data_IF_111506185106
#
_entry.id   IF_111506185106
#
_cell.length_a   1.000
_cell.length_b   1.000
_cell.length_c   1.000
_cell.angle_alpha   90.00
_cell.angle_beta   90.00
_cell.angle_gamma   90.00
#
_symmetry.space_group_name_H-M   'P 1'
#
loop_
_entity.id
_entity.type
_entity.pdbx_description
1 polymer ?
#
# COMPACT_ATOMS: atom_id res chain seq x y z
N UNK A 1 1.80 26.37 -53.02
CA UNK A 1 1.30 27.57 -52.30
C UNK A 1 0.69 26.91 -51.02
N UNK A 2 1.78 27.33 -49.86
CA UNK A 2 1.72 27.04 -48.62
C UNK A 2 0.26 27.58 -47.54
N UNK A 3 -0.22 27.00 -46.93
CA UNK A 3 -0.39 27.67 -45.26
C UNK A 3 -0.40 26.51 -44.05
N UNK A 4 0.43 27.06 -43.28
CA UNK A 4 0.94 25.87 -42.57
C UNK A 4 -0.14 25.99 -41.05
N UNK A 5 -0.06 25.21 -40.85
CA UNK A 5 -0.73 24.32 -39.13
C UNK A 5 0.40 24.67 -38.50
N UNK A 6 -0.28 25.83 -37.51
CA UNK A 6 0.18 26.05 -36.10
C UNK A 6 0.27 25.56 -35.08
N UNK A 7 1.03 24.07 -34.60
CA UNK A 7 1.06 23.14 -33.45
C UNK A 7 1.69 24.43 -32.32
N UNK A 8 0.75 25.37 -31.30
CA UNK A 8 0.62 25.88 -30.28
C UNK A 8 0.72 24.60 -29.28
N UNK A 9 2.22 24.48 -28.65
CA UNK A 9 2.35 23.81 -28.05
C UNK A 9 2.63 24.65 -26.30
N UNK A 10 1.23 24.30 -26.06
CA UNK A 10 1.11 24.71 -23.83
C UNK A 10 1.17 23.17 -23.79
N UNK A 11 2.53 22.53 -23.00
CA UNK A 11 3.07 21.60 -22.39
C UNK A 11 2.53 22.34 -20.88
N UNK A 12 1.47 21.92 -20.15
CA UNK A 12 0.79 22.21 -18.90
C UNK A 12 0.95 20.97 -18.41
N UNK A 13 2.11 20.31 -17.60
CA UNK A 13 1.69 18.86 -17.43
C UNK A 13 0.74 18.77 -16.09
N UNK A 14 -0.20 17.68 -16.35
CA UNK A 14 -1.12 17.37 -15.65
C UNK A 14 -0.62 15.95 -14.94
N UNK A 15 0.18 15.79 -14.00
CA UNK A 15 0.85 15.00 -12.86
C UNK A 15 -0.14 14.14 -12.36
N UNK A 16 -0.67 13.09 -12.96
CA UNK A 16 -1.26 11.54 -12.26
C UNK A 16 -0.07 11.70 -10.68
N UNK A 17 -1.01 11.30 -10.10
CA UNK A 17 -0.18 10.67 -8.55
C UNK A 17 -1.14 9.16 -8.51
N UNK A 18 -0.67 8.58 -9.03
CA UNK A 18 -0.42 6.75 -8.07
C UNK A 18 0.33 6.74 -7.31
N UNK A 19 -0.25 6.37 -6.29
CA UNK A 19 0.52 6.29 -4.75
C UNK A 19 2.17 5.65 -5.25
N UNK A 20 2.68 6.81 -4.51
CA UNK A 20 4.19 6.34 -4.61
C UNK A 20 4.45 5.58 -3.62
N UNK A 21 5.00 4.41 -3.69
CA UNK A 21 5.73 3.50 -2.96
C UNK A 21 6.75 3.28 -3.49
N UNK A 22 8.05 3.67 -3.64
CA UNK A 22 9.52 3.70 -3.73
C UNK A 22 10.48 4.21 -2.91
N UNK A 23 11.19 3.89 -2.33
CA UNK A 23 12.24 4.01 -1.35
C UNK A 23 13.61 4.51 -2.09
N UNK A 24 14.34 5.34 -1.64
CA UNK A 24 15.41 5.30 -2.15
C UNK A 24 16.59 4.61 -3.01
N UNK A 25 17.15 4.25 -3.78
CA UNK A 25 18.06 4.26 -4.58
C UNK A 25 18.63 4.87 -6.01
N UNK A 26 19.33 6.08 -5.97
CA UNK A 26 20.43 5.86 -6.47
C UNK A 26 21.96 6.78 -6.41
N UNK A 27 22.64 5.93 -6.25
CA UNK A 27 24.04 6.45 -5.57
C UNK A 27 24.81 6.55 -7.11
N UNK A 28 25.30 7.91 -7.11
CA UNK A 28 26.59 8.13 -8.01
C UNK A 28 27.10 8.71 -9.35
N UNK A 29 27.70 9.40 -9.78
CA UNK A 29 28.66 9.84 -9.87
C UNK A 29 29.10 11.11 -9.68
N UNK A 30 30.23 11.50 -8.74
CA UNK A 30 30.86 12.64 -8.74
C UNK A 30 31.45 13.49 -9.82
N UNK A 31 31.86 14.54 -9.92
CA UNK A 31 32.89 15.30 -10.95
C UNK A 31 32.75 16.84 -10.04
N UNK A 32 33.39 16.79 -9.31
CA UNK A 32 34.85 17.50 -8.74
C UNK A 32 34.54 19.78 -8.98
N UNK A 33 34.59 19.79 -7.53
CA UNK A 33 34.96 21.16 -7.29
C UNK A 33 36.42 21.74 -7.80
N UNK A 34 35.69 23.09 -8.46
CA UNK A 34 36.91 24.05 -8.91
C UNK A 34 36.46 25.48 -9.04
N UNK A 35 36.48 26.21 -7.95
CA UNK A 35 35.67 27.55 -7.99
C UNK A 35 36.63 28.82 -8.55
N UNK A 36 36.27 29.87 -8.16
CA UNK A 36 35.48 31.11 -8.85
C UNK A 36 35.96 31.96 -10.03
N UNK A 37 35.00 32.64 -10.28
CA UNK A 37 35.94 34.50 -11.32
C UNK A 37 34.20 34.92 -12.35
N UNK A 38 34.01 35.75 -11.64
CA UNK A 38 34.13 37.41 -12.88
C UNK A 38 33.45 37.61 -13.62
N UNK A 39 32.44 38.19 -13.27
CA UNK A 39 32.54 39.62 -14.93
C UNK A 39 30.73 39.09 -15.48
N UNK A 40 30.47 39.78 -15.82
CA UNK A 40 29.78 41.59 -16.08
C UNK A 40 29.22 41.73 -17.28
N UNK A 41 28.06 43.00 -16.81
CA UNK A 41 27.70 43.59 -17.96
C UNK A 41 26.09 42.40 -18.64
N UNK A 42 24.97 43.14 -18.29
CA UNK A 42 24.53 44.73 -18.59
C UNK A 42 23.47 45.39 -19.29
N UNK A 43 22.68 45.87 -18.88
CA UNK A 43 21.42 46.43 -19.84
C UNK A 43 20.56 45.63 -20.19
N UNK A 44 19.11 46.04 -19.53
CA UNK A 44 18.29 46.95 -19.86
C UNK A 44 17.22 46.34 -20.72
N UNK A 45 15.83 46.98 -20.58
CA UNK A 45 15.28 47.84 -19.76
C UNK A 45 13.91 47.64 -20.17
N UNK A 46 12.70 47.76 -19.43
CA UNK A 46 11.21 47.34 -19.81
C UNK A 46 10.28 47.32 -18.82
N UNK A 47 10.19 48.32 -17.52
CA UNK A 47 9.37 48.54 -17.04
C UNK A 47 7.45 48.55 -17.34
N UNK A 48 6.55 47.88 -16.81
CA UNK A 48 5.05 47.65 -16.78
C UNK A 48 4.36 47.17 -15.10
N UNK A 49 4.54 48.57 -14.16
CA UNK A 49 4.16 48.59 -13.16
C UNK A 49 2.57 47.88 -13.54
N UNK A 50 2.29 47.87 -11.63
CA UNK A 50 0.64 48.00 -10.97
C UNK A 50 -0.07 46.53 -11.16
N UNK A 51 0.37 45.62 -10.41
CA UNK A 51 -0.60 46.17 -8.80
C UNK A 51 -1.87 45.78 -8.45
N UNK A 52 -2.16 45.40 -7.52
CA UNK A 52 -3.35 45.15 -7.06
C UNK A 52 -4.49 43.75 -6.50
N UNK A 53 -4.07 43.74 -4.99
CA UNK A 53 -4.67 42.94 -4.64
C UNK A 53 -6.00 42.98 -4.23
N UNK A 54 -7.20 41.70 -4.53
CA UNK A 54 -8.70 41.98 -4.39
C UNK A 54 -9.03 40.59 -3.68
N UNK A 55 -8.82 40.46 -2.55
CA UNK A 55 -9.75 39.36 -2.08
C UNK A 55 -10.90 38.89 -3.21
N UNK A 56 -10.95 37.58 -3.53
CA UNK A 56 -12.70 37.40 -4.27
C UNK A 56 -13.63 37.23 -2.75
N UNK A 57 -14.08 37.89 -2.58
CA UNK A 57 -15.58 37.80 -1.41
C UNK A 57 -16.80 36.73 -3.02
N UNK A 58 -17.52 35.54 -2.00
CA UNK A 58 -18.01 34.87 -2.89
C UNK A 58 -19.15 35.48 -3.74
N UNK A 59 -18.64 36.01 -4.57
CA UNK A 59 -19.76 36.46 -5.26
C UNK A 59 -20.50 35.74 -6.74
N UNK A 60 -21.82 34.56 -6.67
CA UNK A 60 -21.81 33.81 -8.28
C UNK A 60 -21.16 34.53 -9.19
N UNK A 61 -20.57 34.68 -10.32
CA UNK A 61 -20.53 35.12 -11.48
C UNK A 61 -22.18 34.75 -12.12
N UNK A 62 -22.60 36.00 -12.53
CA UNK A 62 -24.17 35.83 -12.50
C UNK A 62 -24.39 35.17 -13.92
N UNK A 63 -23.23 35.45 -14.98
CA UNK A 63 -23.40 34.68 -16.58
C UNK A 63 -23.08 32.91 -16.64
N UNK A 64 -22.69 32.27 -15.42
CA UNK A 64 -22.33 30.57 -15.43
C UNK A 64 -23.80 30.01 -15.53
N UNK A 65 -24.09 29.44 -16.69
CA UNK A 65 -25.35 28.45 -16.89
C UNK A 65 -25.83 27.60 -15.98
N UNK A 66 -27.01 27.32 -15.42
CA UNK A 66 -27.13 25.81 -14.66
C UNK A 66 -27.54 25.06 -15.59
N UNK A 67 -27.24 23.73 -15.54
CA UNK A 67 -27.02 22.19 -16.30
C UNK A 67 -27.24 21.36 -15.62
N UNK A 68 -27.92 20.57 -16.00
CA UNK A 68 -28.12 19.01 -15.22
C UNK A 68 -27.00 18.63 -15.59
N UNK A 69 -26.80 17.65 -14.67
CA UNK A 69 -25.86 16.06 -14.61
C UNK A 69 -26.24 15.25 -15.96
N UNK A 70 -27.26 15.15 -16.00
CA UNK A 70 -28.25 14.21 -17.26
C UNK A 70 -27.66 15.54 -18.83
N UNK A 71 -27.47 16.54 -18.56
CA UNK A 71 -27.37 17.25 -19.90
C UNK A 71 -25.76 17.29 -20.44
N UNK A 72 -24.74 17.29 -19.18
CA UNK A 72 -23.62 16.51 -19.41
C UNK A 72 -23.36 15.21 -19.98
N UNK A 73 -23.77 14.64 -19.75
CA UNK A 73 -23.71 13.15 -19.37
C UNK A 73 -23.90 12.23 -20.83
N UNK A 74 -24.97 13.31 -21.67
CA UNK A 74 -25.35 12.98 -23.06
C UNK A 74 -24.82 14.04 -24.04
N UNK A 75 -23.95 14.45 -23.40
CA UNK A 75 -23.41 15.69 -24.89
C UNK A 75 -24.30 16.56 -25.08
N UNK A 76 -25.08 17.65 -24.50
CA UNK A 76 -25.53 18.46 -24.38
C UNK A 76 -24.52 19.80 -23.80
N UNK A 77 -23.84 19.63 -23.33
CA UNK A 77 -22.58 20.20 -23.19
C UNK A 77 -21.22 20.06 -23.47
N UNK A 78 -20.48 21.31 -23.94
CA UNK A 78 -19.24 21.24 -24.67
C UNK A 78 -18.37 20.88 -23.35
N UNK A 79 -16.98 20.17 -23.83
CA UNK A 79 -16.17 19.90 -23.28
C UNK A 79 -15.19 21.05 -22.28
N UNK A 80 -14.89 21.50 -21.41
CA UNK A 80 -14.51 22.62 -20.91
C UNK A 80 -14.96 23.94 -20.93
N UNK A 81 -16.55 23.94 -20.93
CA UNK A 81 -17.66 24.52 -20.50
C UNK A 81 -17.38 24.76 -18.62
N UNK A 82 -17.40 26.02 -18.43
CA UNK A 82 -17.51 25.93 -17.04
C UNK A 82 -19.28 26.04 -16.76
N UNK A 83 -19.54 25.47 -15.73
CA UNK A 83 -21.32 25.26 -15.82
C UNK A 83 -21.70 25.17 -13.82
N UNK A 84 -22.91 25.43 -13.67
CA UNK A 84 -23.23 25.34 -12.52
C UNK A 84 -24.48 24.52 -12.17
N UNK A 85 -24.37 23.20 -10.78
CA UNK A 85 -25.29 22.15 -10.64
C UNK A 85 -25.92 22.50 -9.59
N UNK A 86 -27.27 22.75 -9.75
CA UNK A 86 -28.44 23.09 -8.32
C UNK A 86 -28.34 21.16 -7.71
N UNK A 87 -28.52 22.08 -6.66
CA UNK A 87 -29.36 20.91 -5.73
C UNK A 87 -29.16 19.39 -6.10
N UNK A 88 -27.94 19.34 -6.28
CA UNK A 88 -27.23 17.58 -6.53
C UNK A 88 -27.04 16.65 -5.10
N UNK A 89 -27.36 15.70 -4.81
CA UNK A 89 -26.29 14.79 -3.70
C UNK A 89 -25.54 14.41 -3.35
N UNK A 90 -24.52 14.22 -2.68
CA UNK A 90 -23.23 13.91 -2.52
C UNK A 90 -23.32 12.14 -1.83
N UNK A 91 -22.86 11.65 -3.12
CA UNK A 91 -23.56 9.77 -2.72
C UNK A 91 -22.20 9.39 -2.28
N UNK A 92 -20.84 9.45 -2.63
CA UNK A 92 -19.87 9.13 -2.06
C UNK A 92 -18.50 10.20 -1.82
N UNK A 93 -17.97 9.82 -1.04
CA UNK A 93 -16.36 11.09 -0.88
C UNK A 93 -15.24 10.41 -0.95
N UNK A 94 -14.25 10.78 -2.13
CA UNK A 94 -13.44 9.92 -1.99
C UNK A 94 -11.96 11.17 -1.21
N UNK A 95 -11.63 11.04 -0.33
CA UNK A 95 -10.88 11.62 0.87
C UNK A 95 -9.39 12.04 -0.37
N UNK A 96 -9.02 13.21 -0.25
CA UNK A 96 -7.77 13.44 -1.25
C UNK A 96 -8.17 14.29 -2.28
N UNK A 97 -9.65 13.32 -2.84
CA UNK A 97 -9.48 13.54 -4.67
C UNK A 97 -11.12 14.09 -4.70
N UNK A 98 -11.93 13.74 -4.27
CA UNK A 98 -12.74 14.23 -5.10
C UNK A 98 -14.57 13.42 -4.20
N UNK A 99 -15.46 13.59 -4.88
CA UNK A 99 -16.82 13.68 -4.50
C UNK A 99 -17.66 13.03 -5.47
N UNK A 100 -18.64 11.90 -5.43
CA UNK A 100 -19.62 11.66 -6.23
C UNK A 100 -20.93 12.93 -5.49
N UNK A 101 -21.19 12.94 -7.06
CA UNK A 101 -22.83 13.71 -6.90
C UNK A 101 -24.30 12.83 -7.87
N UNK A 102 -24.98 13.04 -7.39
CA UNK A 102 -26.47 12.68 -8.59
C UNK A 102 -27.36 13.84 -8.05
N UNK A 103 -28.49 13.83 -9.01
CA UNK A 103 -29.12 14.80 -9.37
C UNK A 103 -30.60 13.82 -9.37
N UNK A 104 -31.39 13.84 -8.92
CA UNK A 104 -32.55 12.39 -8.82
C UNK A 104 -32.00 10.85 -8.79
N UNK A 105 -32.77 10.49 -9.23
CA UNK A 105 -32.46 8.45 -9.57
C UNK A 105 -32.38 8.67 -10.93
N UNK A 106 -31.56 7.04 -11.90
CA UNK A 106 -31.84 7.21 -13.34
C UNK A 106 -30.54 7.20 -14.07
N UNK A 107 -30.68 6.62 -15.35
CA UNK A 107 -29.95 6.57 -16.21
C UNK A 107 -28.91 7.98 -16.16
N UNK A 108 -28.04 8.28 -16.10
CA UNK A 108 -27.01 9.66 -16.64
C UNK A 108 -27.20 11.13 -15.11
N UNK A 109 -27.45 10.36 -13.97
CA UNK A 109 -28.12 11.09 -13.05
C UNK A 109 -26.65 11.01 -12.49
N UNK A 110 -25.56 10.76 -12.41
CA UNK A 110 -24.33 10.95 -11.53
C UNK A 110 -23.02 11.25 -12.46
N UNK A 111 -22.51 12.20 -11.51
CA UNK A 111 -20.97 12.61 -11.95
C UNK A 111 -20.01 12.55 -10.84
N UNK A 112 -18.39 12.67 -10.98
CA UNK A 112 -17.73 12.47 -10.37
C UNK A 112 -17.23 14.23 -10.55
N UNK A 113 -16.93 14.52 -9.53
CA UNK A 113 -16.30 16.04 -9.45
C UNK A 113 -14.46 16.08 -8.64
N UNK A 114 -14.19 16.02 -9.68
CA UNK A 114 -12.04 15.71 -9.17
C UNK A 114 -12.13 17.60 -8.21
N UNK A 115 -11.26 17.11 -7.03
CA UNK A 115 -11.67 18.35 -6.31
C UNK A 115 -10.12 17.50 -5.54
N UNK A 116 -8.81 17.74 -5.98
CA UNK A 116 -7.70 16.81 -4.95
C UNK A 116 -7.15 18.37 -4.23
N UNK A 117 -7.70 19.11 -3.55
CA UNK A 117 -7.40 20.53 -2.82
C UNK A 117 -8.51 20.13 -1.24
N UNK A 118 -7.40 20.05 -0.45
CA UNK A 118 -8.26 19.43 1.10
C UNK A 118 -9.54 20.46 1.11
N UNK A 119 -9.41 21.39 0.48
CA UNK A 119 -10.52 22.40 0.94
C UNK A 119 -12.16 21.95 0.16
N UNK A 120 -12.10 21.32 -1.25
CA UNK A 120 -12.83 20.92 -1.97
C UNK A 120 -13.77 19.80 -1.12
N UNK A 121 -13.49 19.16 -0.21
CA UNK A 121 -13.61 18.04 0.60
C UNK A 121 -14.22 18.55 1.83
N UNK A 122 -13.53 19.43 2.31
CA UNK A 122 -13.60 19.42 4.12
C UNK A 122 -14.90 19.77 3.97
N UNK A 123 -15.43 18.73 5.21
CA UNK A 123 -17.07 19.35 5.41
C UNK A 123 -18.18 18.64 4.57
N UNK A 124 -17.66 18.16 3.58
CA UNK A 124 -18.71 17.46 2.77
C UNK A 124 -18.84 15.98 3.30
N UNK A 125 -20.39 15.40 3.71
CA UNK A 125 -20.66 14.44 3.88
C UNK A 125 -21.34 13.92 2.58
N UNK A 126 -21.54 12.35 2.96
CA UNK A 126 -22.52 11.89 2.05
C UNK A 126 -23.75 11.62 2.43
N UNK A 127 -24.91 12.19 1.20
CA UNK A 127 -25.98 12.56 1.80
C UNK A 127 -26.11 14.31 1.64
N UNK A 128 -25.16 15.11 1.66
CA UNK A 128 -25.06 16.10 1.72
C UNK A 128 -26.01 16.73 0.24
N UNK A 129 -26.34 18.02 0.57
CA UNK A 129 -27.26 18.76 -1.20
C UNK A 129 -25.93 19.62 -1.04
N UNK A 130 -25.70 19.74 -2.60
CA UNK A 130 -24.84 21.01 -2.58
C UNK A 130 -25.71 21.53 -4.31
N UNK A 131 -24.80 22.88 -4.04
CA UNK A 131 -24.69 23.28 -5.37
C UNK A 131 -23.06 23.54 -5.44
N UNK A 132 -22.75 23.13 -6.66
CA UNK A 132 -21.36 24.17 -7.35
C UNK A 132 -21.73 23.95 -8.64
N UNK A 133 -20.17 25.38 -8.79
CA UNK A 133 -19.67 25.65 -9.88
C UNK A 133 -18.55 24.81 -10.14
N UNK A 134 -18.23 24.34 -11.43
CA UNK A 134 -17.28 23.67 -12.24
C UNK A 134 -16.99 23.77 -13.35
N UNK A 135 -15.49 23.12 -14.43
CA UNK A 135 -15.92 23.19 -15.67
C UNK A 135 -15.90 21.60 -16.27
N UNK A 136 -16.72 21.07 -16.79
CA UNK A 136 -16.82 20.12 -16.83
C UNK A 136 -15.39 19.43 -18.35
N UNK A 137 -14.81 18.44 -18.38
CA UNK A 137 -13.81 18.22 -18.58
C UNK A 137 -14.04 16.43 -18.89
N UNK A 138 -13.34 16.03 -19.61
CA UNK A 138 -13.18 14.81 -20.31
C UNK A 138 -12.24 14.44 -20.12
N UNK A 139 -12.36 13.26 -18.78
CA UNK A 139 -11.05 12.83 -18.20
C UNK A 139 -10.22 11.19 -19.11
N UNK A 140 -9.53 11.46 -19.82
CA UNK A 140 -8.47 10.31 -20.71
C UNK A 140 -7.77 10.09 -19.87
N UNK A 141 -7.83 8.13 -19.37
CA UNK A 141 -6.54 7.64 -18.76
C UNK A 141 -6.78 6.18 -18.85
N UNK A 142 -5.56 5.65 -19.62
CA UNK A 142 -5.31 4.14 -19.58
C UNK A 142 -6.45 3.52 -20.03
N UNK A 143 -7.10 3.94 -21.09
CA UNK A 143 -7.94 3.32 -22.06
C UNK A 143 -9.84 3.29 -21.63
N UNK A 144 -9.74 4.36 -20.51
CA UNK A 144 -10.94 4.86 -19.66
C UNK A 144 -11.21 6.28 -20.48
N UNK A 145 -12.07 6.76 -20.81
CA UNK A 145 -12.77 8.20 -20.51
C UNK A 145 -13.65 8.16 -19.80
N UNK A 146 -13.89 9.44 -18.86
CA UNK A 146 -15.05 9.55 -17.84
C UNK A 146 -15.49 10.83 -17.99
N UNK A 147 -16.08 11.15 -17.86
CA UNK A 147 -17.33 12.75 -17.58
C UNK A 147 -16.71 13.20 -16.19
N UNK A 148 -16.35 14.28 -16.02
CA UNK A 148 -16.21 14.60 -14.58
C UNK A 148 -16.09 16.30 -14.26
N UNK A 149 -16.51 17.06 -13.18
CA UNK A 149 -16.30 18.39 -12.91
C UNK A 149 -14.94 18.60 -12.56
N UNK A 150 -14.03 19.77 -12.75
CA UNK A 150 -12.92 19.97 -12.22
C UNK A 150 -13.34 21.16 -11.63
N UNK A 151 -12.10 21.76 -10.39
CA UNK A 151 -11.91 23.01 -9.66
C UNK A 151 -13.46 23.45 -9.48
N UNK A 152 -14.11 22.77 -8.44
CA UNK A 152 -15.36 23.23 -7.74
C UNK A 152 -14.88 24.03 -6.75
N UNK A 153 -16.07 24.94 -7.09
CA UNK A 153 -16.71 25.79 -5.97
C UNK A 153 -17.97 25.12 -5.31
N UNK A 154 -18.36 24.55 -4.14
CA UNK A 154 -19.28 23.90 -3.34
C UNK A 154 -19.66 24.86 -1.87
N UNK A 155 -21.02 24.91 -2.51
CA UNK A 155 -21.81 25.82 -1.19
C UNK A 155 -22.82 24.31 -0.91
N UNK A 156 -22.52 23.98 0.50
CA UNK A 156 -23.73 22.64 1.00
C UNK A 156 -25.08 23.72 1.35
N UNK A 157 -25.88 22.96 1.03
CA UNK A 157 -27.39 23.89 1.50
C UNK A 157 -27.70 22.55 2.90
N UNK A 158 -27.33 21.56 2.83
CA UNK A 158 -27.36 20.86 4.20
C UNK A 158 -27.39 19.65 4.04
N UNK A 159 -26.90 19.23 4.96
CA UNK A 159 -26.95 17.53 5.23
C UNK A 159 -27.80 16.49 5.54
N UNK A 160 -28.89 16.12 5.51
CA UNK A 160 -30.06 15.66 5.67
C UNK A 160 -29.96 14.06 5.53
N UNK A 161 -28.64 13.97 4.88
CA UNK A 161 -28.26 12.06 5.41
C UNK A 161 -29.16 11.54 4.22
N UNK A 162 -30.11 12.14 3.19
CA UNK A 162 -31.11 11.45 2.12
C UNK A 162 -29.82 11.26 0.53
N UNK A 163 -29.96 9.97 0.82
CA UNK A 163 -29.49 9.38 -0.75
C UNK A 163 -30.60 9.47 -2.00
N UNK A 164 -30.11 9.50 -3.02
CA UNK A 164 -31.09 8.84 -4.00
C UNK A 164 -31.40 7.42 -3.78
N UNK A 165 -32.57 7.07 -4.49
CA UNK A 165 -32.76 5.66 -4.21
C UNK A 165 -31.80 4.58 -5.30
N UNK A 166 -31.25 3.92 -5.10
CA UNK A 166 -30.09 3.11 -6.10
C UNK A 166 -31.07 2.46 -6.95
N UNK A 167 -30.44 2.68 -8.01
CA UNK A 167 -30.81 1.57 -9.23
C UNK A 167 -30.36 -0.02 -9.42
N UNK A 168 -31.55 -0.55 -9.00
CA UNK A 168 -31.64 -2.00 -9.14
C UNK A 168 -31.38 -2.75 -10.38
N UNK A 169 -30.08 -3.48 -10.66
CA UNK A 169 -29.77 -3.69 -11.63
C UNK A 169 -28.92 -4.96 -11.90
N UNK A 170 -29.04 -6.09 -12.50
CA UNK A 170 -28.23 -7.21 -13.21
C UNK A 170 -26.82 -6.48 -13.18
N UNK A 171 -25.97 -7.31 -13.34
CA UNK A 171 -24.26 -7.20 -12.74
C UNK A 171 -24.06 -6.86 -14.69
N UNK A 172 -24.37 -7.54 -15.62
CA UNK A 172 -24.02 -7.42 -17.06
C UNK A 172 -24.54 -5.96 -17.20
N UNK A 173 -25.58 -5.54 -16.97
CA UNK A 173 -26.02 -4.00 -16.95
C UNK A 173 -24.78 -3.06 -17.35
N UNK A 174 -24.15 -3.17 -15.94
CA UNK A 174 -22.75 -2.11 -15.68
C UNK A 174 -21.67 -2.71 -16.80
N UNK A 175 -21.95 -3.37 -17.40
CA UNK A 175 -20.43 -3.41 -18.22
C UNK A 175 -21.15 -3.71 -20.18
N UNK A 176 -20.21 -3.41 -21.51
CA UNK A 176 -20.31 -3.15 -21.99
C UNK A 176 -20.59 -1.29 -22.30
N UNK A 177 -21.17 -1.38 -24.05
CA UNK A 177 -21.58 0.01 -24.34
C UNK A 177 -22.96 0.57 -23.30
N UNK A 178 -23.84 0.01 -22.83
CA UNK A 178 -24.90 0.09 -21.88
C UNK A 178 -24.70 0.87 -20.44
N UNK A 179 -23.28 0.59 -20.15
CA UNK A 179 -22.93 0.71 -18.85
C UNK A 179 -22.78 2.25 -18.32
N UNK A 180 -22.33 3.00 -19.59
CA UNK A 180 -22.47 5.00 -19.20
C UNK A 180 -23.49 5.13 -19.17
N UNK A 181 -24.75 4.69 -19.02
CA UNK A 181 -25.83 5.03 -18.49
C UNK A 181 -25.58 5.21 -17.00
N UNK A 182 -24.57 4.36 -16.88
CA UNK A 182 -24.53 4.30 -14.92
C UNK A 182 -23.37 4.92 -14.59
N UNK A 183 -22.74 5.46 -15.05
CA UNK A 183 -21.27 6.05 -14.79
C UNK A 183 -21.86 7.19 -13.71
N UNK A 184 -20.97 7.20 -12.54
CA UNK A 184 -21.04 8.42 -11.24
C UNK A 184 -22.78 8.36 -10.40
N UNK A 185 -23.74 7.05 -11.22
CA UNK A 185 -24.92 6.81 -10.41
C UNK A 185 -24.80 5.72 -9.08
N UNK A 186 -25.58 5.83 -8.63
CA UNK A 186 -25.79 4.90 -6.95
C UNK A 186 -26.35 3.28 -8.01
N UNK A 187 -25.91 2.35 -7.65
CA UNK A 187 -26.78 1.15 -7.99
C UNK A 187 -26.34 0.16 -7.03
N UNK A 188 -27.55 -0.59 -6.94
CA UNK A 188 -27.80 -1.85 -5.86
C UNK A 188 -27.54 -2.98 -7.21
N UNK A 189 -26.79 -4.06 -6.88
CA UNK A 189 -26.59 -5.73 -7.66
C UNK A 189 -27.05 -6.71 -6.64
N UNK A 190 -27.93 -7.37 -7.45
CA UNK A 190 -28.58 -8.51 -6.07
C UNK A 190 -28.21 -9.87 -6.42
N UNK A 191 -27.40 -10.88 -5.48
CA UNK A 191 -27.85 -12.05 -5.51
C UNK A 191 -26.16 -12.80 -6.49
N UNK A 192 -25.46 -12.28 -5.66
CA UNK A 192 -23.73 -12.15 -6.62
C UNK A 192 -22.80 -12.97 -5.87
N UNK A 193 -21.67 -13.92 -5.90
CA UNK A 193 -20.67 -14.85 -5.77
C UNK A 193 -19.42 -14.25 -6.53
N UNK A 194 -18.22 -13.78 -5.47
CA UNK A 194 -16.88 -13.95 -6.07
C UNK A 194 -16.23 -15.09 -6.98
N UNK A 195 -16.77 -14.42 -7.89
CA UNK A 195 -15.41 -15.95 -8.90
C UNK A 195 -14.30 -15.70 -9.48
N UNK A 196 -13.63 -14.42 -9.06
CA UNK A 196 -12.30 -13.94 -9.36
C UNK A 196 -11.68 -13.20 -7.89
N UNK A 197 -11.29 -14.04 -6.77
CA UNK A 197 -10.82 -13.25 -5.71
C UNK A 197 -9.52 -12.04 -5.98
N UNK A 198 -9.03 -12.27 -7.23
CA UNK A 198 -8.14 -11.37 -7.48
C UNK A 198 -7.86 -11.19 -9.42
N UNK A 199 -8.63 -9.96 -9.72
CA UNK A 199 -9.09 -10.13 -11.33
C UNK A 199 -7.47 -9.60 -12.36
N UNK A 200 -6.58 -9.28 -11.04
CA UNK A 200 -5.39 -8.41 -11.49
C UNK A 200 -3.67 -9.30 -11.92
N UNK A 201 -3.89 -10.18 -11.54
CA UNK A 201 -2.60 -11.40 -10.92
C UNK A 201 -1.89 -10.65 -12.38
N UNK A 202 -0.51 -10.71 -12.12
CA UNK A 202 0.37 -11.57 -10.78
C UNK A 202 -0.02 -10.06 -9.88
N UNK A 203 -0.26 -9.22 -10.20
CA UNK A 203 -0.43 -7.58 -9.21
C UNK A 203 -1.92 -8.01 -8.08
N UNK A 204 -2.11 -7.41 -7.04
CA UNK A 204 -2.60 -7.11 -6.58
C UNK A 204 -3.73 -5.48 -5.92
N UNK A 205 -4.17 -5.08 -6.40
CA UNK A 205 -5.19 -4.15 -6.29
C UNK A 205 -6.62 -4.18 -5.62
N UNK A 206 -6.42 -4.90 -4.78
CA UNK A 206 -8.58 -4.71 -3.97
C UNK A 206 -8.93 -5.18 -4.70
N UNK A 207 -9.17 -5.73 -6.20
CA UNK A 207 -10.86 -5.99 -6.66
C UNK A 207 -10.88 -7.19 -6.27
N UNK A 208 -12.25 -7.25 -6.72
CA UNK A 208 -12.86 -9.18 -7.07
C UNK A 208 -13.17 -8.29 -8.25
N UNK A 209 -13.61 -9.73 -8.98
CA UNK A 209 -14.84 -10.43 -9.95
C UNK A 209 -15.90 -11.26 -8.98
N UNK A 210 -17.13 -10.53 -9.60
CA UNK A 210 -18.04 -11.22 -9.08
C UNK A 210 -18.84 -11.95 -10.38
N UNK A 211 -20.26 -12.81 -9.72
CA UNK A 211 -21.29 -13.14 -10.72
C UNK A 211 -21.55 -12.14 -11.94
N UNK A 212 -21.51 -12.19 -12.96
CA UNK A 212 -21.64 -11.72 -14.57
C UNK A 212 -20.49 -11.13 -14.77
N UNK A 213 -19.22 -11.22 -13.91
CA UNK A 213 -17.65 -10.70 -14.70
C UNK A 213 -18.02 -9.43 -14.38
N UNK A 214 -18.60 -8.69 -13.32
CA UNK A 214 -18.17 -7.15 -12.75
C UNK A 214 -17.25 -7.10 -11.85
N UNK A 215 -16.47 -6.24 -11.68
CA UNK A 215 -15.57 -5.95 -10.88
C UNK A 215 -16.38 -4.58 -9.53
N UNK A 216 -15.81 -5.45 -8.69
CA UNK A 216 -16.05 -4.73 -7.56
C UNK A 216 -14.49 -4.23 -6.68
N UNK A 217 -14.52 -2.60 -6.45
CA UNK A 217 -13.43 -2.15 -6.25
C UNK A 217 -12.91 -1.15 -5.28
N UNK A 218 -12.50 -1.45 -4.77
CA UNK A 218 -11.65 -0.80 -3.24
C UNK A 218 -11.70 0.72 -3.27
N UNK A 219 -11.53 1.09 -4.29
CA UNK A 219 -11.13 2.50 -4.52
C UNK A 219 -11.90 3.58 -3.38
N UNK A 220 -13.59 3.81 -3.00
CA UNK A 220 -14.13 4.35 -1.89
C UNK A 220 -14.01 4.07 -0.60
N UNK A 221 -13.34 2.07 -0.54
CA UNK A 221 -13.60 1.59 0.51
C UNK A 221 -12.54 0.61 0.59
N UNK A 222 -11.20 0.62 1.08
CA UNK A 222 -9.99 0.16 1.51
C UNK A 222 -10.43 -0.83 2.12
N UNK A 223 -10.60 -0.88 3.12
CA UNK A 223 -11.29 -2.22 3.86
C UNK A 223 -11.23 -3.10 2.92
N UNK A 224 -11.89 -3.08 1.82
CA UNK A 224 -12.22 -4.80 1.42
C UNK A 224 -10.75 -5.02 0.44
N UNK A 225 -9.61 -4.30 0.38
CA UNK A 225 -7.72 -4.85 0.18
C UNK A 225 -7.49 -5.57 1.43
N UNK A 226 -7.34 -4.76 2.26
CA UNK A 226 -6.54 -5.28 3.89
C UNK A 226 -7.75 -6.51 3.94
N UNK A 227 -8.73 -6.97 3.70
CA UNK A 227 -9.57 -7.91 4.12
C UNK A 227 -10.39 -7.62 5.62
N UNK A 228 -10.57 -6.41 5.51
CA UNK A 228 -11.19 -6.16 6.84
C UNK A 228 -12.50 -6.34 7.14
N UNK A 229 -13.08 -5.83 5.61
CA UNK A 229 -14.35 -5.87 5.58
C UNK A 229 -15.08 -7.10 5.24
N UNK A 230 -14.09 -7.96 4.51
CA UNK A 230 -14.23 -9.49 4.01
C UNK A 230 -13.45 -10.18 3.33
N UNK A 231 -13.20 -11.62 3.45
CA UNK A 231 -11.95 -12.04 2.86
C UNK A 231 -11.81 -12.47 1.59
N UNK A 232 -11.19 -11.54 0.80
CA UNK A 232 -11.14 -11.93 -0.82
C UNK A 232 -11.43 -13.40 -0.87
N UNK A 233 -12.23 -14.00 -1.45
CA UNK A 233 -12.35 -15.48 -1.48
C UNK A 233 -13.89 -16.07 -2.27
N UNK A 234 -13.11 -16.93 -3.63
CA UNK A 234 -13.78 -17.25 -4.17
C UNK A 234 -15.22 -18.30 -3.44
N UNK A 235 -16.46 -18.18 -4.22
CA UNK A 235 -17.67 -19.05 -3.55
C UNK A 235 -18.15 -18.01 -2.46
N UNK A 236 -17.52 -16.75 -1.69
CA UNK A 236 -18.14 -15.89 -1.02
C UNK A 236 -19.54 -14.88 -1.64
N UNK A 237 -20.53 -15.20 -0.92
CA UNK A 237 -21.56 -14.94 -1.80
C UNK A 237 -22.52 -13.34 -0.79
N UNK A 238 -22.71 -12.54 -1.80
CA UNK A 238 -23.49 -11.33 -1.55
C UNK A 238 -25.12 -11.28 -1.72
N UNK A 239 -25.83 -11.10 -0.45
CA UNK A 239 -27.56 -10.59 -1.25
C UNK A 239 -27.61 -9.75 -1.78
N UNK A 240 -26.45 -8.52 -1.79
CA UNK A 240 -26.59 -7.58 -2.98
C UNK A 240 -25.38 -6.50 -2.34
N UNK A 241 -24.79 -6.37 -3.54
CA UNK A 241 -23.59 -5.22 -3.49
C UNK A 241 -24.36 -3.64 -3.81
N UNK A 242 -24.11 -2.55 -3.13
CA UNK A 242 -24.50 -1.19 -3.40
C UNK A 242 -23.14 -0.38 -3.64
N UNK A 243 -23.38 0.37 -4.83
CA UNK A 243 -21.46 1.36 -5.03
C UNK A 243 -21.85 2.21 -6.35
N UNK A 244 -21.11 2.69 -6.61
CA UNK A 244 -21.46 3.78 -7.62
C UNK A 244 -20.74 3.03 -8.75
N UNK A 245 -21.13 3.06 -10.12
CA UNK A 245 -20.59 2.99 -11.18
C UNK A 245 -19.66 3.62 -11.94
N UNK A 246 -18.66 3.11 -12.23
CA UNK A 246 -17.29 4.24 -12.97
C UNK A 246 -16.71 2.94 -13.76
N UNK A 247 -15.93 3.55 -14.33
CA UNK A 247 -15.31 3.44 -15.68
C UNK A 247 -13.44 3.74 -14.87
N UNK A 248 -12.50 2.90 -14.96
CA UNK A 248 -11.18 2.53 -14.75
C UNK A 248 -10.22 1.87 -15.12
N UNK A 249 -9.42 2.03 -15.23
CA UNK A 249 -8.37 1.33 -15.96
C UNK A 249 -8.41 0.45 -17.29
N UNK A 250 -9.65 0.81 -18.02
CA UNK A 250 -10.41 0.08 -19.41
C UNK A 250 -11.42 -0.97 -18.22
N UNK A 251 -11.52 -1.04 -17.34
CA UNK A 251 -12.81 -1.40 -17.09
C UNK A 251 -13.94 -1.01 -16.03
N UNK A 252 -15.27 -1.76 -16.05
CA UNK A 252 -16.30 -1.02 -15.90
C UNK A 252 -16.72 -1.61 -14.22
N UNK A 253 -16.78 -1.07 -13.40
CA UNK A 253 -16.57 -1.62 -11.76
C UNK A 253 -17.93 -0.73 -11.13
N UNK A 254 -18.37 -1.42 -9.72
CA UNK A 254 -19.01 -0.93 -8.78
C UNK A 254 -17.80 -0.84 -7.44
N UNK A 255 -18.18 0.52 -7.16
CA UNK A 255 -17.39 0.84 -6.55
C UNK A 255 -18.40 0.83 -4.56
N UNK A 256 -18.32 0.02 -3.94
CA UNK A 256 -18.94 0.30 -2.80
C UNK A 256 -18.24 1.17 -1.70
N UNK A 257 -19.54 1.91 -1.10
CA UNK A 257 -18.44 3.07 0.07
C UNK A 257 -18.70 3.13 1.51
N UNK A 258 -18.79 1.31 2.29
CA UNK A 258 -18.42 1.47 3.44
C UNK A 258 -19.21 0.09 3.38
N UNK A 259 -18.82 -0.77 4.67
CA UNK A 259 -19.44 -1.91 4.92
C UNK A 259 -20.95 -2.28 5.10
N UNK A 260 -21.70 -1.53 4.78
CA UNK A 260 -23.42 -1.33 5.06
C UNK A 260 -24.23 -1.83 3.28
N UNK A 261 -22.71 -1.27 2.29
CA UNK A 261 -22.43 -1.34 1.05
C UNK A 261 -22.56 -3.12 0.82
N UNK A 262 -22.18 -3.56 1.42
CA UNK A 262 -21.41 -4.95 1.49
C UNK A 262 -22.45 -6.40 1.96
N UNK A 263 -23.74 -6.54 1.84
CA UNK A 263 -24.19 -7.30 2.53
C UNK A 263 -24.15 -8.81 2.14
N UNK A 264 -23.28 -9.31 2.43
CA UNK A 264 -22.88 -10.92 2.83
C UNK A 264 -24.36 -11.96 2.95
N UNK A 265 -24.15 -13.19 2.05
CA UNK A 265 -25.37 -13.93 2.04
C UNK A 265 -24.82 -15.47 2.53
N UNK A 266 -24.81 -15.59 3.87
CA UNK A 266 -24.50 -16.28 5.03
C UNK A 266 -22.73 -16.08 5.35
N UNK A 267 -22.49 -17.47 5.97
CA UNK A 267 -20.86 -17.26 6.15
C UNK A 267 -19.97 -17.62 5.14
N UNK A 268 -18.71 -17.10 5.50
CA UNK A 268 -17.70 -17.12 4.08
C UNK A 268 -17.50 -18.80 3.66
N UNK A 269 -16.97 -18.83 2.64
CA UNK A 269 -16.56 -20.10 2.78
C UNK A 269 -15.08 -20.29 3.26
N UNK A 270 -14.82 -21.38 4.14
CA UNK A 270 -14.03 -21.99 4.61
C UNK A 270 -12.16 -21.45 3.94
N UNK A 271 -11.11 -21.38 4.01
CA UNK A 271 -10.06 -20.91 3.41
C UNK A 271 -9.82 -22.52 2.69
N UNK A 272 -9.48 -22.63 1.36
CA UNK A 272 -8.96 -23.84 0.92
C UNK A 272 -7.79 -24.43 1.97
N UNK A 273 -7.96 -25.67 2.40
CA UNK A 273 -7.18 -26.28 3.11
C UNK A 273 -5.75 -26.37 2.90
N UNK A 274 -4.91 -25.38 3.22
CA UNK A 274 -3.23 -25.41 2.77
C UNK A 274 -2.28 -26.43 2.99
N UNK A 275 -2.12 -26.77 2.70
CA UNK A 275 -0.93 -27.62 2.95
C UNK A 275 0.13 -27.54 4.03
N UNK A 276 0.18 -27.93 4.94
CA UNK A 276 0.87 -27.86 6.27
C UNK A 276 2.01 -28.64 6.18
N UNK A 277 2.81 -27.81 6.38
CA UNK A 277 4.19 -27.99 6.21
C UNK A 277 5.26 -27.66 7.08
N UNK A 278 6.62 -28.38 7.14
CA UNK A 278 7.56 -27.69 8.64
C UNK A 278 8.52 -26.63 7.70
N UNK A 279 9.08 -26.41 8.77
CA UNK A 279 9.68 -24.93 7.88
C UNK A 279 10.94 -25.68 7.29
N UNK A 280 11.83 -26.36 8.13
CA UNK A 280 12.72 -27.06 7.14
C UNK A 280 12.27 -27.22 5.81
N UNK A 281 11.31 -28.22 5.39
CA UNK A 281 10.71 -28.07 3.75
C UNK A 281 10.48 -26.61 3.34
N UNK A 282 10.19 -25.86 3.38
CA UNK A 282 10.57 -24.51 2.85
C UNK A 282 11.87 -24.46 2.70
N UNK A 283 12.53 -24.58 3.78
CA UNK A 283 13.80 -23.44 3.72
C UNK A 283 15.15 -24.73 3.06
N UNK A 284 14.67 -25.89 3.25
CA UNK A 284 15.56 -27.00 2.33
C UNK A 284 15.07 -27.02 0.25
N UNK A 285 13.90 -25.96 0.51
CA UNK A 285 13.66 -26.42 -1.08
C UNK A 285 12.75 -27.36 -1.64
N UNK A 286 12.25 -28.00 -0.39
CA UNK A 286 11.59 -28.85 -0.88
C UNK A 286 9.71 -28.52 -1.59
N UNK A 287 9.34 -27.51 -0.75
CA UNK A 287 8.50 -26.09 -1.20
C UNK A 287 9.02 -25.17 -2.12
N UNK A 288 9.15 -25.13 -3.39
CA UNK A 288 9.24 -24.30 -4.04
C UNK A 288 8.21 -23.21 -3.61
N UNK A 289 9.07 -21.83 -4.00
CA UNK A 289 8.51 -20.32 -4.11
C UNK A 289 7.37 -20.21 -4.37
N UNK A 290 6.34 -18.89 -3.97
CA UNK A 290 5.16 -18.86 -4.75
C UNK A 290 4.44 -19.82 -4.57
N UNK A 291 4.13 -21.07 -3.55
CA UNK A 291 3.32 -22.14 -2.62
C UNK A 291 2.90 -20.91 -1.27
N UNK A 292 1.61 -20.87 -1.67
CA UNK A 292 0.96 -20.65 0.05
C UNK A 292 0.60 -22.43 0.56
N UNK A 293 1.40 -22.13 2.16
CA UNK A 293 1.36 -23.08 2.83
C UNK A 293 1.08 -22.43 4.41
N UNK A 294 0.66 -23.92 5.28
CA UNK A 294 0.82 -23.27 6.69
C UNK A 294 1.99 -24.22 7.69
N UNK A 295 2.33 -23.64 8.26
CA UNK A 295 3.62 -23.91 9.04
C UNK A 295 2.57 -23.85 10.79
N UNK A 296 2.59 -25.15 11.56
CA UNK A 296 1.74 -24.83 12.22
C UNK A 296 2.92 -25.09 13.69
N UNK A 297 2.31 -24.36 14.60
CA UNK A 297 3.70 -24.78 16.18
C UNK A 297 4.92 -23.93 15.89
N UNK A 298 5.20 -22.92 15.46
CA UNK A 298 6.36 -22.15 15.14
C UNK A 298 6.32 -21.13 16.47
N UNK A 299 7.49 -21.29 17.05
CA UNK A 299 7.84 -20.15 17.95
C UNK A 299 8.28 -19.14 17.67
N UNK A 300 7.68 -17.86 18.34
CA UNK A 300 8.28 -16.65 17.51
C UNK A 300 9.65 -16.78 18.72
N UNK A 301 10.74 -16.31 17.26
CA UNK A 301 11.97 -15.96 18.16
C UNK A 301 12.76 -14.72 18.09
N UNK A 302 11.78 -13.69 17.95
CA UNK A 302 12.61 -12.48 17.70
C UNK A 302 11.43 -11.55 17.03
N UNK A 303 10.94 -10.36 16.93
CA UNK A 303 9.55 -9.47 16.96
C UNK A 303 10.26 -7.88 16.12
N UNK A 304 9.93 -8.00 14.95
CA UNK A 304 10.66 -6.28 14.71
C UNK A 304 9.33 -5.52 13.96
N UNK A 305 9.16 -4.27 14.13
CA UNK A 305 8.63 -2.90 14.17
C UNK A 305 9.11 -1.89 13.54
N UNK A 306 8.63 -0.93 12.98
CA UNK A 306 9.06 0.33 12.53
C UNK A 306 9.60 0.56 11.14
N UNK A 307 10.21 -1.09 10.64
CA UNK A 307 10.48 -1.00 10.04
C UNK A 307 10.20 -1.83 9.01
N UNK A 308 10.74 -2.77 7.65
CA UNK A 308 10.42 -4.15 7.08
C UNK A 308 9.63 -4.88 8.89
N UNK A 309 8.35 -5.18 9.32
CA UNK A 309 7.59 -5.37 10.30
C UNK A 309 7.14 -6.94 10.08
N UNK A 310 7.70 -7.75 10.84
CA UNK A 310 7.49 -8.70 10.66
C UNK A 310 8.15 -9.75 11.91
N UNK A 311 8.19 -11.10 11.70
CA UNK A 311 8.43 -12.08 13.09
C UNK A 311 9.45 -13.11 12.20
N UNK A 312 10.57 -13.52 13.47
CA UNK A 312 11.01 -14.95 12.83
C UNK A 312 10.31 -16.26 14.07
N UNK A 313 9.70 -16.95 13.17
CA UNK A 313 9.36 -18.05 13.76
C UNK A 313 10.68 -19.79 13.68
N UNK A 314 11.00 -20.55 15.05
CA UNK A 314 11.27 -21.85 14.65
C UNK A 314 10.63 -23.09 15.35
N UNK A 315 10.75 -23.79 14.36
CA UNK A 315 9.90 -25.28 15.03
C UNK A 315 11.26 -26.04 15.38
N UNK A 316 11.72 -26.61 16.49
CA UNK A 316 12.75 -27.08 16.91
C UNK A 316 13.76 -26.03 17.44
N UNK A 317 15.21 -27.24 16.75
CA UNK A 317 16.43 -27.11 16.61
C UNK A 317 17.08 -27.15 15.34
N UNK A 318 18.15 -26.89 15.19
CA UNK A 318 19.29 -27.33 14.39
C UNK A 318 18.98 -26.76 13.01
N UNK A 319 19.48 -27.07 11.90
CA UNK A 319 19.54 -26.37 10.30
C UNK A 319 18.12 -26.30 9.70
N UNK A 320 18.02 -25.20 9.13
CA UNK A 320 16.71 -24.70 8.25
C UNK A 320 14.88 -25.05 9.59
N UNK A 321 15.58 -24.75 10.61
CA UNK A 321 14.17 -24.49 11.76
C UNK A 321 13.72 -23.44 11.84
N UNK A 322 14.44 -22.21 11.63
CA UNK A 322 13.60 -20.74 11.16
C UNK A 322 13.43 -20.50 9.71
N UNK A 323 12.26 -19.24 10.18
CA UNK A 323 12.07 -18.05 9.10
C UNK A 323 11.50 -17.33 9.10
N UNK A 324 11.44 -16.49 8.65
CA UNK A 324 11.32 -14.94 8.81
C UNK A 324 9.83 -15.02 8.15
N UNK A 325 8.73 -14.16 8.80
CA UNK A 325 7.46 -13.90 8.41
C UNK A 325 7.44 -12.42 8.14
N UNK A 326 7.34 -11.94 7.23
CA UNK A 326 6.88 -10.32 6.36
C UNK A 326 5.27 -9.83 6.49
N UNK A 327 5.11 -9.21 7.71
CA UNK A 327 4.00 -8.80 8.18
C UNK A 327 3.53 -7.15 7.03
N UNK A 328 4.76 -6.56 6.89
CA UNK A 328 4.27 -5.16 5.95
C UNK A 328 5.51 -4.13 6.17
N UNK A 329 5.50 -3.39 5.60
CA UNK A 329 6.41 -2.47 5.89
C UNK A 329 6.14 -1.36 7.38
N UNK A 330 6.86 0.00 7.89
CA UNK A 330 7.08 0.20 8.88
C UNK A 330 5.93 0.63 9.58
N UNK A 331 4.77 0.95 8.95
CA UNK A 331 3.07 0.74 9.60
C UNK A 331 2.52 -0.04 9.51
N UNK A 332 2.85 -1.06 9.39
CA UNK A 332 2.09 -2.48 9.19
C UNK A 332 1.85 -3.01 11.06
N UNK A 333 0.27 -3.23 11.27
CA UNK A 333 0.52 -3.77 12.43
C UNK A 333 0.49 -5.47 12.22
N UNK A 334 1.03 -5.51 13.68
CA UNK A 334 1.56 -7.37 14.19
C UNK A 334 0.00 -7.48 14.68
N UNK A 335 0.09 -8.92 14.39
CA UNK A 335 -1.41 -9.75 14.96
C UNK A 335 -1.36 -9.12 16.91
N UNK A 336 -2.65 -8.90 17.65
CA UNK A 336 -3.16 -8.66 18.68
C UNK A 336 -2.38 -10.00 19.52
N UNK A 337 -1.22 -9.85 20.31
CA UNK A 337 -0.78 -10.48 21.42
C UNK A 337 0.32 -11.39 20.95
N UNK A 338 0.99 -11.02 19.43
CA UNK A 338 2.16 -11.78 19.43
C UNK A 338 3.39 -10.63 19.82
N UNK A 339 3.92 -11.95 20.32
CA UNK A 339 5.33 -11.15 21.42
C UNK A 339 6.41 -12.57 21.68
N UNK A 340 7.86 -12.45 21.26
CA UNK A 340 8.77 -13.50 21.71
C UNK A 340 8.43 -14.58 22.62
N UNK A 341 8.52 -15.72 22.02
CA UNK A 341 7.83 -16.37 22.92
C UNK A 341 6.34 -17.48 22.24
N UNK A 342 5.40 -16.46 21.70
CA UNK A 342 4.38 -17.00 21.13
C UNK A 342 4.43 -18.30 20.30
N UNK A 343 3.40 -19.35 20.46
CA UNK A 343 3.17 -20.15 19.71
C UNK A 343 2.44 -19.53 18.55
N UNK A 344 2.61 -19.72 17.35
CA UNK A 344 1.64 -19.34 16.27
C UNK A 344 1.76 -20.65 15.27
N UNK A 345 0.48 -20.60 14.37
CA UNK A 345 0.15 -21.35 13.19
C UNK A 345 -0.01 -20.19 11.86
N UNK A 346 1.06 -20.33 11.04
CA UNK A 346 1.36 -19.11 9.89
C UNK A 346 0.89 -19.85 8.93
N UNK A 347 -0.13 -19.44 8.33
CA UNK A 347 0.17 -19.72 6.77
C UNK A 347 0.06 -18.12 5.85
N UNK A 348 0.85 -18.59 4.32
CA UNK A 348 1.52 -17.48 4.51
C UNK A 348 2.67 -17.94 2.91
N UNK A 349 2.07 -17.13 1.76
CA UNK A 349 3.64 -17.41 0.21
C UNK A 349 4.84 -17.40 1.11
N UNK A 350 5.35 -18.52 0.47
CA UNK A 350 6.35 -18.83 0.32
C UNK A 350 7.23 -17.69 -0.47
N UNK A 351 8.36 -17.15 -0.47
CA UNK A 351 9.18 -16.04 -1.27
C UNK A 351 10.51 -15.98 -1.20
N UNK A 352 11.09 -15.40 -1.85
CA UNK A 352 12.61 -15.14 -2.14
C UNK A 352 12.19 -13.50 -1.95
N UNK A 353 13.06 -13.39 -1.00
CA UNK A 353 13.38 -11.42 -0.95
C UNK A 353 14.64 -11.29 -0.92
N UNK A 354 15.40 -10.63 -1.44
CA UNK A 354 16.98 -10.14 -1.34
C UNK A 354 17.73 -11.15 -0.71
N UNK A 355 17.70 -12.54 -1.31
CA UNK A 355 18.46 -13.51 -0.98
C UNK A 355 17.80 -14.19 0.09
N UNK A 356 16.80 -13.97 1.47
CA UNK A 356 16.35 -14.73 2.16
C UNK A 356 15.01 -15.10 1.57
N UNK A 357 14.55 -16.43 2.39
CA UNK A 357 13.49 -17.44 2.65
C UNK A 357 12.82 -16.95 3.12
N UNK A 358 11.54 -16.29 2.87
CA UNK A 358 10.56 -15.86 3.88
C UNK A 358 9.03 -16.16 3.35
N UNK A 359 7.90 -16.04 4.77
CA UNK A 359 6.51 -16.31 4.33
C UNK A 359 5.72 -14.50 4.53
N UNK A 360 4.96 -14.34 3.43
CA UNK A 360 4.67 -13.35 2.90
C UNK A 360 3.06 -13.13 3.13
N UNK A 361 2.33 -12.15 2.88
CA UNK A 361 0.78 -12.33 3.11
C UNK A 361 0.42 -12.92 4.29
N UNK A 362 0.93 -13.11 5.84
CA UNK A 362 0.83 -14.64 6.47
C UNK A 362 -0.75 -14.00 7.46
N UNK A 363 -1.24 -14.62 7.36
CA UNK A 363 -2.33 -15.12 8.46
C UNK A 363 -2.09 -15.94 9.45
N UNK A 364 -2.07 -15.30 10.72
CA UNK A 364 -1.31 -15.55 11.80
C UNK A 364 -2.32 -15.58 12.95
N UNK A 365 -2.70 -17.65 13.53
CA UNK A 365 -3.19 -17.13 14.46
C UNK A 365 -2.24 -17.45 15.56
N UNK A 366 -2.38 -17.00 16.74
CA UNK A 366 -1.35 -16.41 17.61
C UNK A 366 -2.32 -17.50 19.21
N UNK A 367 -1.58 -18.51 19.53
CA UNK A 367 -1.74 -19.36 20.41
C UNK A 367 -1.10 -18.78 21.77
N UNK A 368 -1.31 -19.79 22.87
CA UNK A 368 -0.35 -19.94 23.92
C UNK A 368 1.00 -19.98 23.62
N UNK A 369 1.64 -18.89 24.99
CA UNK A 369 2.73 -18.91 24.58
C UNK A 369 3.54 -20.61 25.00
N UNK A 370 4.47 -20.51 24.07
CA UNK A 370 5.74 -21.53 24.38
C UNK A 370 7.24 -21.47 24.92
N UNK A 371 8.03 -22.23 25.23
CA UNK A 371 9.53 -21.97 25.22
C UNK A 371 9.92 -21.64 23.84
N UNK A 372 10.96 -20.83 24.07
CA UNK A 372 11.72 -20.69 23.21
C UNK A 372 12.66 -21.65 22.72
N UNK A 373 13.36 -21.73 21.51
CA UNK A 373 14.40 -22.85 21.55
C UNK A 373 15.58 -22.13 22.32
N UNK A 374 16.74 -23.61 22.22
CA UNK A 374 17.26 -23.38 23.18
C UNK A 374 18.43 -23.22 21.92
N UNK A 375 19.43 -22.10 21.85
CA UNK A 375 20.08 -21.24 20.68
C UNK A 375 21.16 -22.64 20.01
N UNK A 376 21.15 -22.69 19.31
CA UNK A 376 22.25 -23.60 18.60
C UNK A 376 23.72 -22.37 18.52
N UNK A 377 24.64 -24.06 19.11
CA UNK A 377 25.80 -23.24 19.53
C UNK A 377 27.03 -23.25 18.09
N UNK A 378 26.95 -22.02 18.13
CA UNK A 378 28.17 -22.37 16.52
C UNK A 378 29.22 -21.34 16.72
N UNK A 379 30.30 -21.34 15.59
CA UNK A 379 31.40 -20.84 15.52
C UNK A 379 31.35 -20.08 14.51
N UNK A 380 31.70 -18.57 14.98
CA UNK A 380 31.81 -17.81 14.19
C UNK A 380 31.73 -17.67 12.34
N UNK A 381 33.22 -18.90 11.76
CA UNK A 381 32.72 -19.11 10.81
C UNK A 381 32.05 -20.20 10.30
N UNK A 382 31.17 -20.77 11.23
CA UNK A 382 29.77 -21.03 10.50
C UNK A 382 28.73 -20.53 10.22
N UNK A 383 28.63 -19.02 10.33
CA UNK A 383 27.96 -18.42 9.94
C UNK A 383 27.99 -17.26 8.73
N UNK A 384 29.73 -16.98 8.76
CA UNK A 384 30.30 -15.80 7.63
C UNK A 384 29.69 -16.13 6.13
N UNK A 385 29.58 -14.94 5.53
CA UNK A 385 29.03 -14.95 4.21
C UNK A 385 30.11 -15.80 3.38
N UNK A 386 31.10 -15.82 3.45
CA UNK A 386 32.01 -17.07 2.60
C UNK A 386 31.34 -18.28 2.83
N UNK A 387 30.66 -18.90 3.55
CA UNK A 387 30.66 -20.01 3.55
C UNK A 387 29.27 -20.96 3.09
N UNK A 388 29.64 -21.72 2.36
CA UNK A 388 28.28 -22.08 1.47
C UNK A 388 27.33 -22.86 2.52
N UNK A 389 27.80 -23.13 3.59
CA UNK A 389 27.32 -23.93 4.35
C UNK A 389 26.24 -23.13 5.77
N UNK A 390 26.24 -21.77 5.67
CA UNK A 390 26.01 -20.31 6.51
C UNK A 390 24.25 -20.25 6.05
N UNK A 391 24.11 -20.71 4.63
CA UNK A 391 22.05 -20.76 4.42
C UNK A 391 21.45 -21.62 5.89
N UNK A 392 21.65 -22.72 5.82
CA UNK A 392 21.14 -23.57 7.02
C UNK A 392 20.64 -23.25 8.30
N UNK A 393 21.54 -21.62 8.69
CA UNK A 393 21.54 -20.96 9.47
C UNK A 393 20.12 -20.08 9.64
N UNK A 394 19.62 -19.39 7.91
CA UNK A 394 18.85 -18.39 8.45
C UNK A 394 17.61 -18.99 8.99
N UNK A 395 17.48 -17.39 9.76
CA UNK A 395 16.47 -17.56 10.69
C UNK A 395 16.34 -18.30 12.37
N UNK A 396 17.44 -19.05 12.16
CA UNK A 396 17.76 -19.78 13.03
C UNK A 396 18.25 -18.97 14.44
N UNK A 397 17.62 -19.26 15.72
CA UNK A 397 18.32 -18.70 16.99
C UNK A 397 19.49 -19.54 17.00
N UNK A 398 20.58 -18.66 17.33
CA UNK A 398 21.96 -19.02 17.18
C UNK A 398 22.95 -18.00 18.23
N UNK A 399 23.98 -18.79 19.18
CA UNK A 399 24.82 -18.20 19.77
C UNK A 399 26.68 -18.56 19.52
N UNK A 400 27.13 -17.66 19.32
CA UNK A 400 28.44 -17.61 19.25
C UNK A 400 29.56 -17.38 20.97
N UNK A 401 30.52 -17.84 21.01
CA UNK A 401 31.35 -17.90 22.31
C UNK A 401 32.33 -17.23 22.37
N UNK A 402 33.12 -16.63 23.51
CA UNK A 402 34.36 -15.91 23.54
C UNK A 402 34.62 -15.21 21.92
N UNK A 403 33.71 -14.59 21.69
CA UNK A 403 34.17 -13.31 20.72
C UNK A 403 34.85 -12.23 20.65
N UNK A 404 35.25 -11.73 19.53
CA UNK A 404 35.96 -10.39 19.45
C UNK A 404 35.80 -9.33 18.46
N UNK A 405 35.41 -7.81 18.79
CA UNK A 405 35.34 -6.97 17.35
C UNK A 405 36.60 -7.21 17.21
N UNK A 406 36.34 -7.23 15.46
CA UNK A 406 37.67 -6.99 14.48
C UNK A 406 37.64 -5.78 14.11
N UNK A 407 36.57 -5.24 13.46
CA UNK A 407 36.09 -3.97 13.04
C UNK A 407 34.59 -2.85 12.84
N UNK A 408 35.01 -2.18 13.80
CA UNK A 408 34.16 -1.55 14.39
C UNK A 408 32.76 -0.58 13.43
N UNK A 409 33.22 -0.80 12.20
CA UNK A 409 32.16 0.27 11.69
C UNK A 409 32.70 -0.34 10.29
N UNK A 410 32.11 -1.55 9.92
CA UNK A 410 32.45 -2.11 8.14
C UNK A 410 31.98 -1.08 6.95
N UNK A 411 30.75 -0.38 6.93
CA UNK A 411 29.88 0.52 5.89
C UNK A 411 30.79 2.19 5.92
N UNK A 412 32.11 2.57 7.08
CA UNK A 412 32.16 2.94 6.68
C UNK A 412 31.60 4.64 6.94
N UNK A 413 31.27 6.00 6.37
CA UNK A 413 30.97 7.01 6.52
C UNK A 413 29.48 7.24 6.76
N UNK A 414 28.73 5.78 6.58
CA UNK A 414 27.22 5.69 6.81
C UNK A 414 26.82 5.06 8.01
N UNK A 415 27.87 4.31 8.67
CA UNK A 415 27.17 3.30 10.00
C UNK A 415 26.29 3.13 10.09
N UNK A 416 25.91 1.83 9.76
CA UNK A 416 24.53 1.50 9.83
C UNK A 416 24.30 0.27 11.26
N UNK A 417 25.25 0.93 12.08
CA UNK A 417 24.83 0.02 13.03
C UNK A 417 25.91 -1.06 13.25
N UNK A 418 26.31 -1.60 12.48
CA UNK A 418 27.17 -3.01 11.98
C UNK A 418 28.06 -3.11 12.83
N UNK A 419 29.23 -4.09 13.48
CA UNK A 419 30.39 -4.38 13.42
C UNK A 419 30.39 -6.07 12.95
N UNK A 420 31.88 -6.05 13.04
CA UNK A 420 32.29 -7.28 12.33
C UNK A 420 33.30 -8.41 13.72
N UNK A 421 32.85 -9.18 14.00
CA UNK A 421 33.77 -10.23 14.87
C UNK A 421 34.91 -10.50 14.35
N UNK A 422 35.79 -11.41 14.83
CA UNK A 422 36.88 -11.77 14.58
C UNK A 422 36.58 -13.06 14.03
N UNK A 423 37.17 -13.24 12.34
CA UNK A 423 36.44 -14.54 11.71
C UNK A 423 35.58 -14.33 10.82
N UNK A 424 35.15 -12.44 10.75
CA UNK A 424 34.25 -11.99 9.30
C UNK A 424 32.65 -12.05 9.57
N UNK A 425 32.07 -12.86 11.29
CA UNK A 425 30.38 -12.82 11.17
C UNK A 425 30.00 -10.98 11.52
N UNK A 426 28.97 -10.24 10.73
CA UNK A 426 28.70 -9.00 10.73
C UNK A 426 27.34 -9.41 12.16
N UNK A 427 27.55 -8.53 13.22
CA UNK A 427 26.42 -8.06 14.21
C UNK A 427 25.76 -6.71 13.72
N UNK A 428 24.53 -7.22 13.69
CA UNK A 428 23.55 -5.90 13.02
C UNK A 428 22.43 -5.57 13.77
N UNK A 429 22.32 -4.13 14.57
CA UNK A 429 21.25 -3.82 15.33
C UNK A 429 19.59 -3.94 14.60
N UNK A 430 19.83 -4.45 13.52
CA UNK A 430 18.37 -4.47 12.90
C UNK A 430 17.24 -4.69 13.65
N UNK A 431 16.97 -5.91 15.13
CA UNK A 431 16.43 -5.99 16.07
C UNK A 431 16.18 -5.03 17.36
N UNK A 432 17.60 -4.94 17.74
CA UNK A 432 18.07 -4.19 19.05
C UNK A 432 18.75 -2.97 18.64
N UNK A 433 18.03 -2.18 18.24
CA UNK A 433 18.93 -0.38 18.19
C UNK A 433 20.16 -0.04 19.15
N UNK A 434 19.41 -0.65 20.46
CA UNK A 434 20.52 -0.25 21.26
C UNK A 434 22.05 -0.49 20.81
N UNK A 435 22.13 -1.63 20.26
CA UNK A 435 23.78 -1.79 19.59
C UNK A 435 24.21 -0.44 19.45
N UNK A 436 23.65 0.45 18.29
CA UNK A 436 24.53 1.27 17.68
C UNK A 436 24.99 1.97 19.04
N UNK A 437 23.87 2.48 19.68
CA UNK A 437 24.72 3.87 20.79
C UNK A 437 25.79 3.09 21.46
N UNK A 438 26.58 2.48 21.69
CA UNK A 438 27.54 2.55 22.17
C UNK A 438 27.56 2.27 23.78
N UNK A 439 26.45 2.04 24.13
CA UNK A 439 25.73 2.62 25.83
C UNK A 439 25.90 1.19 26.46
N UNK A 440 25.80 -0.43 25.75
CA UNK A 440 25.57 -1.08 26.21
C UNK A 440 27.51 -1.97 26.32
N UNK A 441 27.75 -1.38 26.05
CA UNK A 441 29.47 -2.00 25.45
C UNK A 441 30.36 -0.98 24.13
N UNK A 442 31.73 -0.93 24.53
CA UNK A 442 32.27 0.14 23.27
C UNK A 442 32.45 -0.51 22.23
N UNK A 443 31.60 -0.17 20.89
CA UNK A 443 31.79 -0.48 19.75
C UNK A 443 33.37 -0.15 18.98
N UNK A 444 34.54 -0.94 19.89
CA UNK A 444 35.73 -0.61 19.25
C UNK A 444 36.53 -2.05 19.06
N UNK A 445 37.34 -1.98 18.30
CA UNK A 445 37.96 -3.17 18.16
C UNK A 445 39.02 -4.04 18.94
N UNK A 446 38.90 -4.52 19.63
CA UNK A 446 39.40 -5.77 20.76
C UNK A 446 38.00 -5.90 21.80
N UNK A 447 36.92 -5.27 21.40
CA UNK A 447 35.69 -5.45 22.53
C UNK A 447 35.61 -6.98 22.55
N UNK A 448 35.43 -7.42 23.88
CA UNK A 448 34.87 -8.94 23.82
C UNK A 448 33.83 -9.35 24.48
N UNK A 449 33.44 -10.74 24.08
CA UNK A 449 32.18 -11.16 24.73
C UNK A 449 32.27 -12.53 24.71
N UNK A 450 31.71 -12.72 26.19
CA UNK A 450 31.83 -14.31 26.68
C UNK A 450 30.57 -15.25 25.87
N UNK A 451 29.65 -14.00 25.22
CA UNK A 451 28.70 -14.59 24.34
C UNK A 451 27.80 -13.83 23.32
N UNK A 452 27.66 -13.95 22.65
CA UNK A 452 26.30 -13.25 21.68
C UNK A 452 25.69 -14.34 21.08
N UNK A 453 24.03 -13.86 21.62
CA UNK A 453 22.97 -14.67 20.99
C UNK A 453 22.24 -14.01 19.99
N UNK A 454 21.60 -14.42 18.66
CA UNK A 454 20.46 -13.62 18.10
C UNK A 454 20.42 -14.87 16.87
N UNK A 455 19.41 -14.31 16.24
CA UNK A 455 18.88 -15.00 14.46
C UNK A 455 19.92 -14.82 13.41
N UNK A 456 20.38 -15.58 13.15
CA UNK A 456 20.97 -16.06 11.88
C UNK A 456 20.28 -15.14 10.50
N UNK A 457 20.85 -13.59 9.67
CA UNK A 457 20.08 -13.60 8.72
C UNK A 457 20.98 -13.59 7.74
N UNK A 458 20.41 -12.76 6.53
CA UNK A 458 21.08 -12.40 5.50
C UNK A 458 20.22 -11.05 4.83
N UNK A 459 20.88 -10.57 5.23
CA UNK A 459 20.98 -8.89 4.30
C UNK A 459 21.98 -8.38 3.60
N UNK A 460 21.92 -7.27 2.57
CA UNK A 460 22.24 -6.57 1.29
C UNK A 460 23.72 -7.47 1.22
N UNK A 461 23.59 -8.95 0.93
CA UNK A 461 24.36 -9.86 0.66
C UNK A 461 25.38 -10.18 1.64
N UNK A 462 25.28 -9.93 2.90
CA UNK A 462 26.22 -10.26 3.91
C UNK A 462 25.20 -11.24 5.04
N UNK A 463 26.25 -12.75 5.37
CA UNK A 463 25.83 -13.30 6.69
C UNK A 463 25.56 -12.09 7.74
N UNK A 464 24.15 -12.08 8.89
CA UNK A 464 24.80 -11.41 10.52
C UNK A 464 24.12 -12.16 11.20
N UNK A 465 24.52 -11.61 12.46
CA UNK A 465 23.86 -12.00 13.64
C UNK A 465 22.97 -11.28 13.81
N UNK A 466 21.68 -11.09 14.47
CA UNK A 466 20.72 -10.09 14.94
C UNK A 466 20.66 -10.22 16.20
N UNK A 467 21.25 -9.77 17.19
CA UNK A 467 20.80 -10.31 18.97
C UNK A 467 19.70 -9.37 19.07
N UNK A 468 18.57 -9.99 19.88
CA UNK A 468 16.93 -9.48 19.99
C UNK A 468 16.99 -8.28 20.72
N UNK A 469 18.06 -8.37 22.37
CA UNK A 469 17.39 -7.32 23.19
C UNK A 469 19.09 -7.55 23.97
N UNK A 470 19.18 -7.23 25.08
CA UNK A 470 20.78 -6.53 25.89
C UNK A 470 20.77 -7.89 26.27
N UNK A 471 19.76 -8.93 26.87
CA UNK A 471 20.41 -10.59 27.74
C UNK A 471 21.10 -11.35 26.06
N UNK A 472 20.86 -11.13 25.07
CA UNK A 472 21.68 -11.45 23.98
C UNK A 472 22.47 -11.47 24.30
N UNK A 473 23.55 -10.31 24.74
CA UNK A 473 25.06 -9.69 24.71
C UNK A 473 25.38 -10.35 26.37
N UNK A 474 26.50 -11.29 26.38
CA UNK A 474 27.41 -11.85 27.49
C UNK A 474 28.61 -10.75 27.30
N UNK A 475 29.06 -9.70 28.48
CA UNK A 475 30.18 -9.71 28.49
C UNK A 475 31.00 -10.57 29.72
N UNK A 476 32.57 -10.23 29.35
CA UNK A 476 33.73 -10.65 30.30
C UNK A 476 33.37 -10.95 31.55
#
# INVERSE_FOLDING_TARGET
MKKGLALLSCLVLVGCIAPIDEENADGGAGVQDAGPGGGGGGGGGGQGDAGGGGGQDGGVNPNIESKTIQQIQTGDVAENTELRIDEAVVTAVVSDQGFFIQQGSGNHSGIFVYGPESTATEGLVRGARVTLTGTYVEFASEGSSTSQLAYPTVEVLGADGVLPEPLILEPSALLGEGAELYEGVLVTIGDVEILNANPDEPGDFGEIEVTGGLRIDDYIYGEMENGGAFVRMVGTRFSSITGIGHESFGHRKLLPRDADDLVLDGDQPDPPATEVVAITAIQDGTVEAGRTVTVERGIVTAVVTGRATGFWIQQGGGPYSGIYVYVGNRDAQLPQGLEQGSRVDVTGRVAEYQGSTQLQDPVVVVGDSGALPEPESLQVVDLVTDNTQAEQWEGVLVSVTNVTISEANPDGDNDYGEFVLAGGLRVDDYIFDDLESGELFPREVGTQFNRITGIAHESYGNKKLLPREATDITLP
#
